data_IF_000943149436
#
_entry.id   IF_000943149436
#
_cell.length_a   1.000
_cell.length_b   1.000
_cell.length_c   1.000
_cell.angle_alpha   90.00
_cell.angle_beta   90.00
_cell.angle_gamma   90.00
#
_symmetry.space_group_name_H-M   'P 1'
#
loop_
_entity.id
_entity.type
_entity.pdbx_description
1 polymer ?
#
# COMPACT_ATOMS: atom_id res chain seq x y z
N UNK A 1 14.42 33.81 -47.25
CA UNK A 1 14.45 32.26 -47.45
C UNK A 1 15.08 31.16 -46.87
N UNK A 2 16.63 31.16 -47.17
CA UNK A 2 17.69 30.43 -46.71
C UNK A 2 17.54 29.69 -44.97
N UNK A 3 16.95 30.65 -44.30
CA UNK A 3 16.89 30.80 -42.59
C UNK A 3 15.63 29.52 -42.25
N UNK A 4 14.54 29.74 -43.08
CA UNK A 4 13.62 29.15 -42.83
C UNK A 4 13.43 27.76 -43.79
N UNK A 5 14.30 27.47 -44.39
CA UNK A 5 14.42 26.05 -45.39
C UNK A 5 15.54 25.31 -44.22
N UNK A 6 16.37 26.09 -43.32
CA UNK A 6 17.19 25.01 -42.79
C UNK A 6 16.75 24.67 -41.19
N UNK A 7 15.28 25.92 -40.55
CA UNK A 7 14.86 25.28 -39.52
C UNK A 7 13.44 24.09 -39.90
N UNK A 8 12.99 24.14 -41.51
CA UNK A 8 12.07 23.18 -41.92
C UNK A 8 13.15 21.70 -42.11
N UNK A 9 14.35 22.02 -42.36
CA UNK A 9 15.08 20.77 -42.75
C UNK A 9 15.60 20.08 -40.90
N UNK A 10 15.70 20.95 -40.17
CA UNK A 10 15.93 20.41 -38.73
C UNK A 10 14.35 20.05 -37.85
N UNK A 11 13.53 20.43 -38.24
CA UNK A 11 12.71 20.27 -38.11
C UNK A 11 12.09 18.72 -38.17
N UNK A 12 12.17 18.54 -39.21
CA UNK A 12 12.27 16.97 -40.34
C UNK A 12 13.13 16.02 -39.30
N UNK A 13 14.08 16.99 -39.43
CA UNK A 13 14.95 15.47 -38.87
C UNK A 13 14.39 15.15 -37.10
N UNK A 14 14.16 16.24 -36.05
CA UNK A 14 14.33 15.78 -35.08
C UNK A 14 12.72 14.63 -34.83
N UNK A 15 11.82 15.00 -36.04
CA UNK A 15 10.31 14.39 -36.09
C UNK A 15 10.83 12.76 -36.18
N UNK A 16 12.06 12.57 -37.27
CA UNK A 16 12.52 11.46 -37.79
C UNK A 16 13.06 10.51 -36.45
N UNK A 17 14.17 11.23 -35.69
CA UNK A 17 14.19 10.98 -34.88
C UNK A 17 13.37 10.49 -33.56
N UNK A 18 12.63 10.86 -33.30
CA UNK A 18 11.30 10.98 -32.60
C UNK A 18 10.56 9.55 -33.02
N UNK A 19 10.33 9.58 -34.26
CA UNK A 19 9.81 8.41 -35.40
C UNK A 19 10.42 7.50 -34.77
N UNK A 20 11.71 7.03 -35.18
CA UNK A 20 12.76 5.86 -35.28
C UNK A 20 12.74 5.62 -33.58
N UNK A 21 12.91 6.72 -32.55
CA UNK A 21 13.07 5.61 -31.33
C UNK A 21 11.64 5.56 -30.93
N UNK A 22 10.35 5.67 -31.46
CA UNK A 22 9.29 5.11 -30.81
C UNK A 22 9.26 3.59 -31.59
N UNK A 23 9.95 3.69 -32.92
CA UNK A 23 9.68 2.79 -33.62
C UNK A 23 10.59 1.39 -32.99
N UNK A 24 11.70 2.22 -32.34
CA UNK A 24 12.71 0.90 -32.01
C UNK A 24 12.04 0.42 -30.32
N UNK A 25 11.18 1.57 -29.85
CA UNK A 25 11.13 1.10 -28.83
C UNK A 25 10.09 0.15 -28.51
N UNK A 26 8.65 0.26 -29.52
CA UNK A 26 8.09 -0.65 -29.71
C UNK A 26 8.65 -2.44 -30.25
N UNK A 27 9.37 -2.16 -31.52
CA UNK A 27 9.88 -3.39 -31.81
C UNK A 27 10.95 -4.15 -31.22
N UNK A 28 11.29 -3.25 -29.77
CA UNK A 28 12.08 -4.08 -28.80
C UNK A 28 10.87 -4.21 -27.64
N UNK A 29 9.55 -4.20 -27.43
CA UNK A 29 8.37 -4.38 -26.73
C UNK A 29 7.70 -5.77 -27.07
N UNK A 30 7.56 -5.70 -28.53
CA UNK A 30 7.15 -7.13 -29.49
C UNK A 30 7.81 -8.20 -29.41
N UNK A 31 9.31 -8.26 -29.30
CA UNK A 31 10.20 -9.23 -29.68
C UNK A 31 10.29 -9.31 -27.67
N UNK A 32 10.00 -8.45 -26.64
CA UNK A 32 9.96 -8.85 -25.63
C UNK A 32 8.54 -10.12 -25.45
N UNK A 33 7.71 -9.70 -25.85
CA UNK A 33 6.86 -10.19 -25.51
C UNK A 33 6.06 -11.56 -26.34
N UNK A 34 7.39 -11.57 -27.42
CA UNK A 34 7.28 -12.81 -28.58
C UNK A 34 8.33 -13.53 -27.60
N UNK A 35 9.05 -13.61 -26.97
CA UNK A 35 9.76 -14.28 -26.38
C UNK A 35 9.42 -15.76 -25.20
N UNK A 36 9.61 -16.41 -25.02
CA UNK A 36 8.84 -17.41 -24.66
C UNK A 36 9.09 -17.80 -22.73
N UNK A 37 7.98 -17.80 -22.13
CA UNK A 37 7.98 -17.35 -20.95
C UNK A 37 8.66 -18.08 -20.20
N UNK A 38 10.07 -17.45 -19.49
CA UNK A 38 10.81 -18.09 -18.61
C UNK A 38 10.26 -19.19 -17.39
N UNK A 39 9.51 -18.53 -17.09
CA UNK A 39 8.83 -19.50 -15.64
C UNK A 39 7.35 -18.85 -15.61
N UNK A 40 7.26 -19.59 -14.44
CA UNK A 40 5.39 -19.05 -14.05
C UNK A 40 5.48 -19.18 -12.48
N UNK A 41 5.28 -18.34 -11.81
CA UNK A 41 4.93 -18.41 -10.27
C UNK A 41 3.21 -18.02 -9.68
N UNK A 42 3.00 -18.71 -8.62
CA UNK A 42 2.19 -18.89 -7.99
C UNK A 42 2.14 -17.97 -7.03
N UNK A 43 1.25 -16.61 -6.87
CA UNK A 43 1.19 -15.69 -5.55
C UNK A 43 -0.24 -16.13 -4.87
N UNK A 44 -0.27 -16.12 -3.87
CA UNK A 44 -1.76 -16.11 -2.83
C UNK A 44 -1.62 -14.84 -2.53
N UNK A 45 -3.17 -14.03 -2.64
CA UNK A 45 -2.88 -12.55 -1.77
C UNK A 45 -4.10 -11.97 -1.66
N UNK A 46 -4.51 -11.02 -0.81
CA UNK A 46 -6.03 -10.92 -0.41
C UNK A 46 -5.82 -9.34 -0.62
N UNK A 47 -4.66 -8.84 -1.79
CA UNK A 47 -5.01 -7.42 -1.77
C UNK A 47 -6.09 -7.29 -3.32
N UNK A 48 -6.68 -6.13 -3.64
CA UNK A 48 -7.03 -5.82 -4.18
C UNK A 48 -7.09 -6.45 -6.00
N UNK A 49 -7.62 -6.95 -6.68
CA UNK A 49 -7.37 -7.61 -7.94
C UNK A 49 -6.69 -6.36 -8.83
N UNK A 50 -7.47 -5.40 -8.99
CA UNK A 50 -6.59 -4.18 -10.20
C UNK A 50 -5.18 -4.11 -9.75
N UNK A 51 -5.04 -3.73 -8.35
CA UNK A 51 -3.40 -4.06 -8.24
C UNK A 51 -2.73 -4.92 -8.56
N UNK A 52 -3.27 -6.23 -8.31
CA UNK A 52 -2.14 -7.38 -8.48
C UNK A 52 -2.27 -7.63 -9.85
N UNK A 53 -3.49 -7.49 -10.95
CA UNK A 53 -3.21 -7.58 -12.40
C UNK A 53 -2.16 -6.93 -12.86
N UNK A 54 -2.11 -5.58 -12.01
CA UNK A 54 -1.11 -4.45 -12.57
C UNK A 54 -0.05 -4.98 -12.43
N UNK A 55 0.06 -5.81 -11.32
CA UNK A 55 1.66 -6.21 -10.61
C UNK A 55 2.37 -7.33 -11.55
N UNK A 56 1.22 -8.50 -11.97
CA UNK A 56 1.72 -9.40 -12.70
C UNK A 56 1.66 -9.12 -14.18
N UNK A 57 1.40 -7.95 -14.40
CA UNK A 57 1.39 -7.95 -15.87
C UNK A 57 2.80 -6.98 -16.24
N UNK A 58 3.44 -6.01 -15.23
CA UNK A 58 4.39 -5.64 -15.30
C UNK A 58 5.69 -6.80 -15.38
N UNK A 59 5.36 -7.59 -14.24
CA UNK A 59 6.07 -8.65 -14.02
C UNK A 59 6.91 -9.19 -15.36
N UNK A 60 5.42 -9.56 -15.93
CA UNK A 60 5.72 -10.18 -17.10
C UNK A 60 6.45 -9.38 -18.05
N UNK A 61 6.37 -8.57 -18.46
CA UNK A 61 6.89 -7.54 -19.25
C UNK A 61 8.42 -6.89 -19.43
N UNK A 62 8.49 -7.37 -17.73
CA UNK A 62 10.43 -6.31 -17.30
C UNK A 62 11.24 -8.24 -17.32
N UNK A 63 10.59 -9.23 -16.59
CA UNK A 63 10.94 -10.24 -16.15
C UNK A 63 10.89 -11.76 -17.04
N UNK A 64 10.01 -11.79 -17.95
CA UNK A 64 9.38 -12.85 -18.71
C UNK A 64 8.92 -13.52 -18.20
N UNK A 65 8.19 -13.66 -16.73
CA UNK A 65 7.82 -14.49 -16.23
C UNK A 65 6.30 -14.23 -15.62
N UNK A 66 5.59 -15.36 -15.95
CA UNK A 66 4.39 -15.34 -15.31
C UNK A 66 3.85 -15.39 -14.21
N UNK A 67 2.91 -14.58 -13.93
CA UNK A 67 2.74 -14.36 -12.60
C UNK A 67 1.62 -14.77 -12.42
N UNK A 68 0.99 -16.17 -11.75
CA UNK A 68 -0.42 -16.47 -11.66
C UNK A 68 -0.91 -15.83 -10.44
N UNK A 69 -2.03 -15.13 -10.00
CA UNK A 69 -2.69 -14.46 -9.04
C UNK A 69 -3.85 -15.61 -8.59
N UNK A 70 -3.53 -15.83 -7.54
CA UNK A 70 -4.74 -17.00 -6.44
C UNK A 70 -5.41 -15.28 -5.30
N UNK A 71 -6.34 -14.96 -5.94
CA UNK A 71 -7.15 -14.13 -4.95
C UNK A 71 -7.83 -15.00 -3.38
N UNK A 72 -7.58 -14.18 -2.65
CA UNK A 72 -8.26 -14.31 -1.62
C UNK A 72 -8.96 -14.11 -0.93
N UNK A 73 -10.12 -13.65 0.08
CA UNK A 73 -10.42 -13.03 1.16
C UNK A 73 -9.22 -12.76 2.52
N UNK A 74 -9.65 -11.91 3.00
CA UNK A 74 -9.37 -12.03 4.30
C UNK A 74 -8.82 -12.98 5.32
N UNK A 75 -9.89 -13.39 5.35
CA UNK A 75 -10.74 -14.87 6.47
C UNK A 75 -9.86 -16.16 5.60
N UNK A 76 -9.66 -15.94 4.22
CA UNK A 76 -9.20 -17.38 3.03
C UNK A 76 -7.76 -17.34 3.93
N UNK A 77 -6.95 -16.02 3.51
CA UNK A 77 -5.45 -16.02 3.73
C UNK A 77 -4.90 -16.07 5.36
N UNK A 78 -6.16 -15.90 6.39
CA UNK A 78 -5.96 -16.13 7.89
C UNK A 78 -5.55 -17.40 8.14
N UNK A 79 -6.93 -18.66 7.65
CA UNK A 79 -6.88 -19.80 7.38
C UNK A 79 -6.19 -20.73 6.56
N UNK A 80 -5.59 -20.04 5.85
CA UNK A 80 -3.98 -20.65 5.19
C UNK A 80 -3.10 -20.81 5.79
N UNK A 81 -2.44 -19.19 6.39
CA UNK A 81 -1.42 -19.04 6.81
C UNK A 81 -1.26 -19.59 8.21
N UNK A 82 -2.70 -20.01 9.10
CA UNK A 82 -2.68 -20.38 10.11
C UNK A 82 -2.85 -22.11 10.45
N UNK A 83 -3.47 -22.60 9.13
CA UNK A 83 -3.64 -23.94 8.65
C UNK A 83 -1.97 -24.67 9.12
N UNK A 84 -2.52 -25.85 10.20
CA UNK A 84 -1.42 -27.25 10.01
C UNK A 84 -0.97 -27.49 9.19
N UNK A 85 -1.86 -28.10 8.07
CA UNK A 85 -1.65 -28.57 7.10
C UNK A 85 -0.87 -27.71 5.77
N UNK A 86 0.51 -28.95 5.66
CA UNK A 86 1.02 -28.44 4.61
C UNK A 86 0.75 -28.12 3.17
N UNK A 87 0.68 -27.02 2.87
CA UNK A 87 -0.31 -26.20 1.54
C UNK A 87 1.49 -25.49 0.99
N UNK A 88 1.56 -26.73 -0.04
CA UNK A 88 2.94 -26.34 -1.16
C UNK A 88 2.38 -25.87 -2.59
N UNK A 89 1.25 -25.35 -2.48
CA UNK A 89 0.74 -25.35 -3.80
C UNK A 89 0.85 -23.96 -4.24
N UNK A 90 1.59 -22.72 -3.41
CA UNK A 90 2.29 -21.61 -4.18
C UNK A 90 3.65 -21.40 -4.02
N UNK A 91 4.28 -20.49 -4.46
CA UNK A 91 5.35 -19.76 -4.59
C UNK A 91 5.68 -18.70 -3.65
N UNK A 92 4.99 -17.66 -3.44
CA UNK A 92 4.84 -16.53 -3.28
C UNK A 92 3.31 -16.29 -2.32
N UNK A 93 3.54 -15.54 -1.03
CA UNK A 93 2.21 -15.01 -0.79
C UNK A 93 2.20 -13.41 -0.33
N UNK A 94 1.12 -12.93 -0.45
CA UNK A 94 1.46 -11.21 -0.31
C UNK A 94 0.26 -10.93 0.15
N UNK A 95 0.66 -10.71 1.76
CA UNK A 95 -0.66 -9.84 2.52
C UNK A 95 -0.08 -9.22 3.77
N UNK A 96 -0.85 -9.09 4.65
CA UNK A 96 -0.78 -8.09 5.56
C UNK A 96 0.73 -8.88 6.86
N UNK A 97 1.46 -8.21 7.40
CA UNK A 97 2.09 -8.47 8.35
C UNK A 97 1.85 -9.30 9.37
N UNK A 98 0.81 -8.87 9.64
CA UNK A 98 -0.21 -10.04 11.19
C UNK A 98 -0.42 -11.41 10.15
N UNK A 99 -1.16 -11.56 9.24
CA UNK A 99 -0.75 -13.26 8.28
C UNK A 99 0.31 -13.60 8.21
N UNK A 100 1.37 -12.40 7.91
CA UNK A 100 2.58 -13.25 7.71
C UNK A 100 3.28 -13.85 9.21
N UNK A 101 3.02 -12.83 10.01
CA UNK A 101 3.61 -13.53 11.94
C UNK A 101 2.99 -14.62 11.89
N UNK A 102 1.74 -14.87 11.58
CA UNK A 102 0.95 -16.31 12.12
C UNK A 102 1.77 -17.28 10.96
N UNK A 103 2.01 -17.33 9.71
CA UNK A 103 2.53 -18.35 9.00
C UNK A 103 4.24 -18.47 9.14
N UNK A 104 4.43 -18.01 9.86
CA UNK A 104 6.19 -18.20 9.86
C UNK A 104 5.86 -18.65 11.40
N UNK A 105 5.14 -18.55 12.72
CA UNK A 105 5.00 -19.65 13.50
C UNK A 105 4.36 -20.74 13.16
N UNK A 106 3.92 -21.07 11.83
CA UNK A 106 3.34 -22.66 11.68
C UNK A 106 4.01 -22.96 10.30
N UNK A 107 5.24 -22.62 10.55
CA UNK A 107 6.44 -23.31 9.43
C UNK A 107 5.94 -23.05 8.12
N UNK A 108 5.05 -22.06 7.50
CA UNK A 108 4.70 -22.13 6.42
C UNK A 108 5.48 -21.58 5.20
N UNK A 109 6.93 -20.72 5.70
CA UNK A 109 7.38 -19.97 5.28
C UNK A 109 8.81 -20.36 4.99
N UNK A 110 9.75 -19.75 4.04
CA UNK A 110 11.36 -20.57 4.48
C UNK A 110 11.91 -18.90 4.30
N UNK A 111 13.31 -19.08 4.91
CA UNK A 111 13.77 -17.66 4.85
C UNK A 111 14.46 -17.59 3.90
N UNK A 112 14.69 -16.11 2.97
CA UNK A 112 14.67 -15.63 2.37
C UNK A 112 16.38 -14.85 2.55
N UNK A 113 17.25 -15.14 1.62
CA UNK A 113 18.50 -14.58 2.03
C UNK A 113 19.13 -13.48 0.75
N UNK A 114 19.11 -12.32 0.37
CA UNK A 114 19.33 -11.87 -0.73
C UNK A 114 19.74 -10.56 -0.31
N UNK A 115 21.05 -9.93 -0.41
CA UNK A 115 21.35 -8.54 -0.23
C UNK A 115 19.97 -7.65 -0.67
N UNK A 116 19.48 -7.57 -1.58
CA UNK A 116 18.35 -6.47 -1.57
C UNK A 116 17.10 -5.92 -0.60
N UNK A 117 17.50 -7.27 0.57
CA UNK A 117 16.25 -7.53 0.96
C UNK A 117 17.39 -6.85 2.40
N UNK A 118 18.57 -6.75 2.09
CA UNK A 118 19.05 -6.58 3.86
C UNK A 118 19.23 -4.83 3.58
N UNK A 119 19.08 -4.23 2.35
CA UNK A 119 19.06 -2.17 2.49
C UNK A 119 17.55 -2.20 2.87
N UNK A 120 16.53 -3.29 2.74
CA UNK A 120 15.34 -3.18 3.09
C UNK A 120 14.95 -2.21 4.48
N UNK A 121 15.03 -1.48 5.12
CA UNK A 121 15.14 -1.23 6.75
C UNK A 121 14.47 -1.85 7.32
N UNK A 122 15.08 -2.33 8.34
CA UNK A 122 14.93 -3.06 9.46
C UNK A 122 13.46 -3.36 9.84
N UNK A 123 12.87 -2.07 10.46
CA UNK A 123 11.20 -2.28 10.93
C UNK A 123 10.51 -2.18 9.42
N UNK A 124 10.55 -2.84 8.22
CA UNK A 124 10.38 -3.03 7.28
C UNK A 124 10.42 -4.74 6.84
N UNK A 125 10.76 -5.60 7.67
CA UNK A 125 11.72 -6.86 7.51
C UNK A 125 11.35 -7.64 8.79
N UNK A 126 11.30 -8.71 8.13
CA UNK A 126 11.55 -10.03 9.52
C UNK A 126 13.09 -10.13 9.70
N UNK A 127 13.56 -9.85 10.70
CA UNK A 127 14.71 -10.32 11.13
C UNK A 127 15.51 -11.68 10.87
N UNK A 128 14.74 -12.38 10.91
CA UNK A 128 15.17 -13.84 10.63
C UNK A 128 14.67 -13.81 8.95
N UNK A 129 14.84 -13.08 8.18
CA UNK A 129 14.55 -12.88 6.75
C UNK A 129 13.14 -13.77 6.30
N UNK A 130 12.07 -14.33 7.02
CA UNK A 130 10.64 -14.87 6.34
C UNK A 130 10.15 -14.25 5.72
N UNK A 131 10.17 -12.93 5.63
CA UNK A 131 9.28 -11.53 4.81
C UNK A 131 9.74 -10.22 4.99
N UNK A 132 9.44 -9.80 3.99
CA UNK A 132 10.12 -8.22 3.36
C UNK A 132 8.80 -7.60 3.28
N UNK A 133 8.98 -6.10 4.00
CA UNK A 133 7.70 -5.01 3.43
C UNK A 133 7.93 -4.39 1.83
N UNK A 134 6.49 -4.81 1.02
CA UNK A 134 7.08 -3.83 0.19
C UNK A 134 6.25 -2.51 0.27
N UNK A 135 5.48 -2.27 1.45
CA UNK A 135 5.13 -0.63 1.42
C UNK A 135 4.30 -0.61 2.75
N UNK A 136 3.99 0.64 3.37
CA UNK A 136 3.39 0.67 4.76
C UNK A 136 2.26 1.62 4.55
N UNK A 137 0.78 1.32 5.17
CA UNK A 137 -0.01 2.56 4.98
C UNK A 137 -0.05 3.34 6.05
N UNK A 138 0.02 4.45 6.08
CA UNK A 138 0.24 5.21 7.63
C UNK A 138 -1.17 5.86 7.72
N UNK A 139 -1.04 6.26 9.40
CA UNK A 139 -2.42 6.66 9.15
C UNK A 139 -2.01 8.23 9.06
N UNK A 140 -3.07 8.90 8.93
CA UNK A 140 -2.22 10.61 8.80
C UNK A 140 -3.92 11.25 9.33
N UNK A 141 -3.61 12.39 9.57
CA UNK A 141 -4.46 13.90 9.05
C UNK A 141 -4.64 14.37 7.88
N UNK A 142 -5.45 14.72 7.37
CA UNK A 142 -5.93 15.65 6.24
C UNK A 142 -6.46 16.86 6.40
N UNK A 143 -6.08 17.47 6.58
CA UNK A 143 -6.70 19.19 6.33
C UNK A 143 -7.39 19.74 5.37
N UNK A 144 -8.53 19.72 5.51
CA UNK A 144 -9.17 21.27 4.77
C UNK A 144 -8.56 22.62 4.45
N UNK A 145 -7.64 22.71 3.08
CA UNK A 145 -6.64 23.89 3.16
C UNK A 145 -7.04 25.14 3.18
N UNK A 146 -8.54 25.73 2.90
CA UNK A 146 -9.31 26.92 3.42
C UNK A 146 -9.37 26.88 4.99
N UNK A 147 -9.90 25.37 5.68
CA UNK A 147 -9.84 26.00 7.03
C UNK A 147 -8.39 26.46 7.84
N UNK A 148 -7.85 25.33 7.09
CA UNK A 148 -6.11 25.52 7.80
C UNK A 148 -5.67 26.97 7.66
N UNK A 149 -6.08 27.95 6.34
CA UNK A 149 -5.80 28.80 6.13
C UNK A 149 -6.31 29.96 7.50
N UNK A 150 -7.37 29.75 7.86
CA UNK A 150 -8.12 30.33 8.73
C UNK A 150 -7.94 30.07 10.70
N UNK A 151 -7.31 28.73 10.97
CA UNK A 151 -6.62 28.88 12.21
C UNK A 151 -5.32 28.77 12.41
N UNK A 152 -4.41 29.41 10.93
CA UNK A 152 -2.93 29.91 11.64
C UNK A 152 -2.40 28.77 12.15
N UNK A 153 -2.73 27.40 12.09
CA UNK A 153 -1.76 26.57 12.57
C UNK A 153 -2.00 24.99 11.95
N UNK A 154 -1.20 24.14 12.02
CA UNK A 154 -1.45 23.33 11.52
C UNK A 154 -1.69 21.92 12.31
N UNK A 155 -2.92 21.13 12.53
CA UNK A 155 -2.86 19.68 13.61
C UNK A 155 -2.22 19.11 13.00
N UNK A 156 -0.84 18.63 13.92
CA UNK A 156 0.19 17.27 13.59
C UNK A 156 0.07 16.66 14.41
N UNK A 157 -0.51 16.54 15.78
CA UNK A 157 -0.44 15.94 16.88
C UNK A 157 -2.14 15.35 17.43
N UNK A 158 -1.86 13.89 17.61
CA UNK A 158 -3.29 13.72 18.48
C UNK A 158 -3.55 14.70 19.66
N UNK A 159 -2.18 15.06 20.38
CA UNK A 159 -2.87 16.08 21.64
C UNK A 159 -3.78 17.43 21.21
N UNK A 160 -3.24 17.79 19.99
CA UNK A 160 -3.87 19.04 19.54
C UNK A 160 -5.42 18.92 18.82
N UNK A 161 -5.45 17.78 19.09
CA UNK A 161 -7.53 17.12 18.74
C UNK A 161 -8.21 17.47 19.80
N UNK A 162 -7.25 17.37 21.01
CA UNK A 162 -8.75 17.02 22.13
C UNK A 162 -8.48 18.18 22.77
N UNK A 163 -7.69 19.24 22.12
CA UNK A 163 -8.24 21.01 22.84
C UNK A 163 -8.77 21.48 22.41
N UNK A 164 -9.35 22.34 23.01
CA UNK A 164 -10.60 23.48 22.51
C UNK A 164 -10.23 24.29 21.55
N UNK A 165 -11.32 23.84 20.49
CA UNK A 165 -11.05 24.43 19.31
C UNK A 165 -12.42 24.64 17.85
N UNK A 166 -12.46 25.17 16.90
CA UNK A 166 -13.84 25.03 16.40
C UNK A 166 -13.34 23.71 15.33
N UNK A 167 -12.23 23.12 15.49
CA UNK A 167 -12.60 22.26 14.46
C UNK A 167 -13.76 21.11 14.28
N UNK A 168 -13.87 20.41 13.58
CA UNK A 168 -14.16 19.77 13.10
C UNK A 168 -13.64 18.20 12.49
N UNK A 169 -14.03 17.35 13.12
CA UNK A 169 -13.49 15.73 12.48
C UNK A 169 -14.46 14.55 12.11
N UNK A 170 -14.39 14.18 10.81
CA UNK A 170 -14.66 12.83 10.28
C UNK A 170 -13.55 11.62 10.83
N UNK A 171 -13.96 10.62 11.13
CA UNK A 171 -13.12 9.27 11.39
C UNK A 171 -14.25 8.13 11.18
N UNK A 172 -13.38 7.30 10.96
CA UNK A 172 -13.93 6.16 10.35
C UNK A 172 -14.51 5.30 11.60
N UNK A 173 -15.82 4.98 11.39
CA UNK A 173 -15.83 3.87 12.74
C UNK A 173 -14.93 2.86 12.99
N UNK A 174 -14.90 2.50 14.85
CA UNK A 174 -13.71 1.33 15.16
C UNK A 174 -14.36 0.12 14.53
N UNK A 175 -15.88 0.11 14.42
CA UNK A 175 -16.40 -1.08 14.11
C UNK A 175 -16.31 -1.50 13.07
N UNK A 176 -16.13 -0.66 11.70
CA UNK A 176 -16.00 -0.68 10.32
C UNK A 176 -14.65 -1.38 9.64
N UNK A 177 -14.02 -1.44 10.30
CA UNK A 177 -12.56 -1.46 9.68
C UNK A 177 -11.96 -2.44 10.36
N UNK A 178 -11.13 -3.63 10.23
CA UNK A 178 -10.07 -3.83 11.12
C UNK A 178 -8.91 -2.33 11.03
N UNK A 179 -8.47 -1.68 10.77
CA UNK A 179 -7.58 -0.77 10.30
C UNK A 179 -8.02 0.15 11.27
N UNK A 180 -9.18 0.76 11.28
CA UNK A 180 -10.16 1.32 12.60
C UNK A 180 -9.81 0.72 13.84
N UNK A 181 -10.00 -0.42 13.76
CA UNK A 181 -10.18 -1.05 15.48
C UNK A 181 -9.12 -0.92 15.60
N UNK A 182 -7.03 -1.40 14.64
CA UNK A 182 -5.98 -1.44 14.64
C UNK A 182 -5.53 -0.28 15.56
N UNK A 183 -5.90 0.96 14.49
CA UNK A 183 -6.05 2.73 15.51
C UNK A 183 -6.39 2.60 17.07
N UNK A 184 -7.51 2.07 17.32
CA UNK A 184 -8.34 2.06 18.62
C UNK A 184 -7.12 1.03 19.73
N UNK A 185 -6.77 0.22 19.54
CA UNK A 185 -6.15 -0.96 20.13
C UNK A 185 -4.57 -0.23 19.95
N UNK A 186 -3.80 0.58 19.50
CA UNK A 186 -2.57 1.13 19.44
C UNK A 186 -2.57 2.40 20.53
N UNK A 187 -3.50 3.14 20.45
CA UNK A 187 -4.14 4.18 21.26
C UNK A 187 -4.18 3.45 22.57
N UNK A 188 -5.02 2.41 23.07
CA UNK A 188 -4.92 1.32 24.14
C UNK A 188 -3.85 1.24 24.51
N UNK A 189 -3.08 0.40 23.68
CA UNK A 189 -1.53 0.18 23.92
C UNK A 189 -0.86 0.69 24.52
N UNK A 190 -0.86 1.93 24.16
CA UNK A 190 0.28 2.98 24.76
C UNK A 190 -0.42 4.00 25.26
N UNK A 191 -1.15 4.63 25.81
CA UNK A 191 -1.83 5.68 26.51
C UNK A 191 -2.93 4.80 27.60
N UNK A 192 -2.71 3.36 27.90
CA UNK A 192 -3.60 2.54 28.51
C UNK A 192 -4.79 2.92 28.48
N UNK A 193 -5.98 1.99 28.29
CA UNK A 193 -7.07 1.88 28.56
C UNK A 193 -8.06 2.97 29.37
N UNK A 194 -7.58 3.55 30.47
CA UNK A 194 -8.24 4.91 30.66
C UNK A 194 -8.18 5.77 30.32
N UNK A 195 -6.82 6.12 30.09
CA UNK A 195 -6.33 7.27 29.16
C UNK A 195 -6.90 7.16 27.79
N UNK A 196 -7.08 6.11 27.21
CA UNK A 196 -7.55 6.38 25.75
C UNK A 196 -9.00 6.17 25.50
N UNK A 197 -9.66 6.09 26.30
CA UNK A 197 -11.06 6.17 26.34
C UNK A 197 -11.70 7.82 27.12
N UNK A 198 -10.81 8.53 28.09
CA UNK A 198 -10.57 9.78 28.24
C UNK A 198 -10.22 10.22 26.92
N UNK A 199 -8.95 10.10 26.33
CA UNK A 199 -8.82 10.88 24.69
C UNK A 199 -10.15 11.28 23.98
N UNK A 200 -10.94 9.68 23.56
CA UNK A 200 -11.60 9.77 22.95
C UNK A 200 -12.99 10.77 23.59
N UNK A 201 -12.90 10.87 24.62
CA UNK A 201 -13.81 11.11 25.12
C UNK A 201 -14.15 12.86 25.11
N UNK A 202 -12.77 13.27 24.83
CA UNK A 202 -12.69 14.78 24.84
C UNK A 202 -12.50 15.09 22.84
N UNK A 203 -12.28 13.73 22.40
CA UNK A 203 -12.67 14.17 20.87
C UNK A 203 -14.21 14.16 20.41
N UNK A 204 -15.25 13.88 21.28
CA UNK A 204 -16.19 13.87 21.01
C UNK A 204 -16.73 14.51 20.36
N UNK A 205 -16.61 15.70 21.19
CA UNK A 205 -17.82 17.11 20.62
C UNK A 205 -17.20 17.49 19.14
N UNK A 206 -16.10 17.24 19.01
CA UNK A 206 -15.50 17.87 17.48
C UNK A 206 -15.57 16.52 16.55
N UNK A 207 -15.90 14.98 16.94
CA UNK A 207 -16.16 14.44 15.69
C UNK A 207 -17.87 14.40 15.42
N UNK A 208 -17.58 14.87 14.07
CA UNK A 208 -19.43 15.16 13.30
C UNK A 208 -20.21 14.07 12.77
N UNK A 209 -18.89 12.90 12.59
CA UNK A 209 -19.67 11.80 11.89
C UNK A 209 -18.23 10.62 11.48
N UNK A 210 -19.15 9.71 12.20
CA UNK A 210 -18.18 8.44 12.06
C UNK A 210 -18.31 7.80 10.87
N UNK A 211 -17.38 7.42 10.02
CA UNK A 211 -18.30 7.57 8.26
C UNK A 211 -17.59 5.63 8.20
N UNK A 212 -18.49 4.70 7.47
CA UNK A 212 -18.46 3.44 7.64
C UNK A 212 -17.41 2.68 6.67
N UNK A 213 -17.02 3.78 5.79
CA UNK A 213 -16.31 3.83 4.92
C UNK A 213 -14.75 4.22 5.05
N UNK A 214 -13.65 4.09 4.71
CA UNK A 214 -12.76 4.52 4.54
C UNK A 214 -12.01 5.62 4.00
N UNK A 215 -13.08 5.57 2.90
CA UNK A 215 -12.71 6.79 1.54
C UNK A 215 -13.53 8.04 2.33
N UNK A 216 -14.89 7.63 3.24
CA UNK A 216 -15.89 8.45 2.99
C UNK A 216 -15.39 10.23 3.71
N UNK A 217 -14.32 10.06 4.38
CA UNK A 217 -13.85 11.22 5.31
C UNK A 217 -13.20 11.96 4.52
N UNK A 218 -12.34 11.60 2.98
CA UNK A 218 -12.15 12.34 2.03
C UNK A 218 -12.95 13.64 1.11
N UNK A 219 -14.34 12.91 1.82
CA UNK A 219 -15.83 13.94 0.67
C UNK A 219 -16.06 14.84 1.71
N UNK A 220 -15.41 14.96 2.67
CA UNK A 220 -16.42 15.78 4.14
C UNK A 220 -15.42 16.48 4.67
N UNK A 221 -15.27 17.82 4.23
CA UNK A 221 -13.87 19.16 4.39
C UNK A 221 -13.91 19.74 5.24
N UNK A 222 -13.28 19.59 6.52
CA UNK A 222 -13.17 19.75 7.35
C UNK A 222 -11.95 19.42 8.48
N UNK A 223 -11.79 18.52 8.61
CA UNK A 223 -10.82 17.72 9.04
C UNK A 223 -10.74 15.92 8.98
N UNK A 224 -10.07 15.19 8.07
CA UNK A 224 -10.37 13.60 7.91
C UNK A 224 -9.25 13.10 8.60
N UNK A 225 -9.52 12.05 9.63
CA UNK A 225 -8.77 11.50 9.58
C UNK A 225 -8.44 10.18 8.91
N UNK A 226 -7.71 10.27 8.06
CA UNK A 226 -7.84 9.04 7.31
C UNK A 226 -7.48 8.15 7.71
N UNK A 227 -8.07 6.97 8.24
CA UNK A 227 -7.35 5.47 8.26
C UNK A 227 -6.84 4.83 7.21
N UNK A 228 -5.27 5.22 6.93
CA UNK A 228 -4.89 4.19 5.50
C UNK A 228 -4.70 2.93 6.43
N UNK A 229 -4.70 1.93 5.72
CA UNK A 229 -4.53 0.17 6.73
C UNK A 229 -3.07 0.82 7.44
N UNK A 230 -2.76 0.55 8.35
CA UNK A 230 -1.23 0.55 9.09
C UNK A 230 -0.88 -0.79 8.92
N UNK A 231 -1.41 -1.61 7.77
CA UNK A 231 -0.73 -2.77 7.50
C UNK A 231 0.96 -2.30 6.81
N UNK A 232 1.98 -3.04 7.08
CA UNK A 232 2.99 -3.62 6.44
C UNK A 232 2.69 -4.69 5.18
N UNK A 233 2.38 -4.47 4.06
CA UNK A 233 1.98 -5.56 2.98
C UNK A 233 3.33 -6.20 2.78
N UNK A 234 3.92 -7.16 2.96
CA UNK A 234 4.90 -7.91 2.78
C UNK A 234 4.90 -9.23 1.96
N UNK A 235 5.90 -9.70 1.51
CA UNK A 235 5.94 -10.80 0.33
C UNK A 235 6.95 -11.42 0.94
N UNK A 236 6.45 -12.57 1.10
CA UNK A 236 6.84 -13.90 1.39
C UNK A 236 7.10 -14.89 0.08
N UNK A 237 8.62 -15.49 -0.15
CA UNK A 237 9.32 -15.99 -2.09
C UNK A 237 9.33 -17.55 -0.87
N UNK A 238 9.15 -18.43 -1.94
CA UNK A 238 9.26 -19.59 -1.48
C UNK A 238 10.43 -19.95 -2.29
#
# INVERSE_FOLDING_TARGET
>A
MKRWMAFSILMLFVIGMLGYGIYFYRAEQLEKAKAPVRGEITVYTDLPNNLTTLLADKYLVEKNVKVTIMPLTEEQMEQRVSSKLADTSGDVVITSEDNLVIGVSQDKFVPIVNERIDEVLDRLKDSNGYWVGLWYDPIVFVQNGTFYKGLGQHITTWDTLQKPGTWRIVMTDFVASQNAANLLYNMVEHKGEPDALAYLLALKPHVIQHAKFLSTPNLILVLAIYLMPNNIYAIHIR
#
